data_IF_649727340908
#
_entry.id   IF_649727340908
#
_cell.length_a   1.000
_cell.length_b   1.000
_cell.length_c   1.000
_cell.angle_alpha   90.00
_cell.angle_beta   90.00
_cell.angle_gamma   90.00
#
_symmetry.space_group_name_H-M   'P 1'
#
loop_
_entity.id
_entity.type
_entity.pdbx_description
1 polymer ?
#
# COMPACT_ATOMS: atom_id res chain seq x y z
N UNK A 1 -1.36 3.55 6.63
CA UNK A 1 -2.12 4.57 6.40
C UNK A 1 -1.21 5.33 5.60
N UNK A 2 -1.62 5.67 4.27
CA UNK A 2 -0.63 6.89 3.69
C UNK A 2 -0.99 8.14 4.19
N UNK A 3 -0.41 8.80 5.19
CA UNK A 3 -0.01 10.01 5.87
C UNK A 3 -0.67 10.96 4.57
N UNK A 4 -1.54 11.50 3.97
CA UNK A 4 -1.88 12.81 3.20
C UNK A 4 -2.90 13.22 3.56
N UNK A 5 -2.77 14.96 2.96
CA UNK A 5 -3.23 16.43 4.10
C UNK A 5 -5.14 15.84 3.98
N UNK A 6 -6.08 15.12 3.10
CA UNK A 6 -6.97 14.68 3.20
C UNK A 6 -7.38 14.18 4.49
N UNK A 7 -6.77 12.95 5.20
CA UNK A 7 -6.95 12.49 6.03
C UNK A 7 -6.51 13.15 7.30
N UNK A 8 -5.46 14.47 7.36
CA UNK A 8 -5.03 14.67 8.37
C UNK A 8 -6.10 15.69 8.41
N UNK A 9 -6.82 16.28 7.68
CA UNK A 9 -7.91 17.38 7.94
C UNK A 9 -9.00 16.15 8.78
N UNK A 10 -9.50 15.16 8.19
CA UNK A 10 -10.58 14.39 8.56
C UNK A 10 -10.03 14.12 10.26
N UNK A 11 -9.41 13.81 10.56
CA UNK A 11 -8.35 13.31 11.77
C UNK A 11 -8.51 14.23 12.74
N UNK A 12 -8.76 15.34 12.50
CA UNK A 12 -8.45 16.54 12.96
C UNK A 12 -10.08 17.17 13.76
N UNK A 13 -10.80 16.67 12.53
CA UNK A 13 -12.13 17.06 13.13
C UNK A 13 -12.94 15.70 13.80
N UNK A 14 -12.04 14.76 13.27
CA UNK A 14 -12.80 13.28 14.66
C UNK A 14 -12.26 13.71 16.42
N UNK A 15 -10.82 13.97 16.01
CA UNK A 15 -9.86 14.24 17.38
C UNK A 15 -10.91 15.02 18.28
N UNK A 16 -11.45 16.58 17.63
CA UNK A 16 -12.91 17.44 18.03
C UNK A 16 -14.03 16.60 18.88
N UNK A 17 -14.37 15.68 18.71
CA UNK A 17 -15.10 14.74 18.83
C UNK A 17 -14.93 13.37 19.58
N UNK A 18 -13.64 13.29 19.19
CA UNK A 18 -13.03 12.01 20.58
C UNK A 18 -11.71 12.00 20.52
N UNK A 19 -11.42 13.12 21.46
CA UNK A 19 -10.10 13.42 22.17
C UNK A 19 -9.13 12.45 22.11
N UNK A 20 -8.02 12.69 21.75
CA UNK A 20 -6.75 11.57 21.85
C UNK A 20 -6.74 11.10 20.34
N UNK A 21 -7.32 11.05 19.68
CA UNK A 21 -7.47 10.35 18.50
C UNK A 21 -6.62 11.02 17.38
N UNK A 22 -5.33 10.00 17.15
CA UNK A 22 -4.26 10.30 16.09
C UNK A 22 -3.98 8.87 15.79
N UNK A 23 -3.70 9.19 14.23
CA UNK A 23 -2.69 8.64 13.76
C UNK A 23 -1.17 8.55 13.53
N UNK A 24 -0.60 7.26 14.11
CA UNK A 24 1.00 7.34 14.67
C UNK A 24 1.54 6.55 13.07
N UNK A 25 2.48 7.27 12.84
CA UNK A 25 3.39 6.49 12.03
C UNK A 25 4.48 5.97 12.66
N UNK A 26 4.78 4.20 12.97
CA UNK A 26 5.62 3.99 13.69
C UNK A 26 7.10 4.00 12.82
N UNK A 27 7.75 4.25 14.15
CA UNK A 27 9.26 4.03 13.95
C UNK A 27 9.73 3.43 13.32
N UNK A 28 11.19 3.72 12.69
CA UNK A 28 11.53 2.40 11.28
C UNK A 28 11.93 1.12 12.39
N UNK A 29 12.53 0.98 13.50
CA UNK A 29 13.05 0.25 14.22
C UNK A 29 11.47 -0.81 14.27
N UNK A 30 9.97 0.19 14.77
CA UNK A 30 9.21 -0.95 15.03
C UNK A 30 8.39 -1.15 14.31
N UNK A 31 8.23 -0.80 12.82
CA UNK A 31 8.46 -1.04 11.60
C UNK A 31 9.32 -2.88 11.25
N UNK A 32 10.30 -2.45 11.20
CA UNK A 32 11.16 -3.55 11.06
C UNK A 32 10.89 -4.48 11.76
N UNK A 33 10.74 -5.01 12.85
CA UNK A 33 10.10 -5.50 14.04
C UNK A 33 8.88 -6.71 13.74
N UNK A 34 8.12 -5.34 13.33
CA UNK A 34 6.88 -6.07 12.63
C UNK A 34 6.39 -7.24 11.60
N UNK A 35 7.76 -6.04 10.45
CA UNK A 35 7.94 -7.12 9.64
C UNK A 35 8.79 -8.40 9.40
N UNK A 36 9.35 -8.10 10.17
CA UNK A 36 10.19 -10.03 10.29
C UNK A 36 9.34 -10.72 11.19
N UNK A 37 8.30 -9.85 12.74
CA UNK A 37 7.81 -11.19 13.14
C UNK A 37 6.61 -11.27 11.79
N UNK A 38 6.21 -10.92 11.18
CA UNK A 38 5.33 -11.16 10.21
C UNK A 38 5.90 -12.46 9.46
N UNK A 39 6.99 -11.90 9.00
CA UNK A 39 7.66 -13.06 7.87
C UNK A 39 7.46 -14.67 8.65
N UNK A 40 8.68 -14.66 9.69
CA UNK A 40 8.80 -15.39 11.00
C UNK A 40 7.53 -16.59 10.71
N UNK A 41 5.84 -15.91 11.21
CA UNK A 41 4.54 -16.37 10.87
C UNK A 41 4.20 -17.29 10.04
N UNK A 42 5.00 -16.39 9.23
CA UNK A 42 4.62 -17.29 7.38
C UNK A 42 5.37 -18.21 7.16
N UNK A 43 6.38 -18.52 8.15
CA UNK A 43 7.14 -19.78 7.57
C UNK A 43 6.88 -20.84 7.59
N UNK A 44 6.76 -21.49 6.46
CA UNK A 44 6.16 -22.92 6.48
C UNK A 44 4.48 -23.02 5.85
N UNK A 45 4.40 -21.85 5.44
CA UNK A 45 2.75 -21.31 5.22
C UNK A 45 2.70 -21.65 3.79
N UNK A 46 3.93 -21.83 2.99
CA UNK A 46 4.20 -21.61 1.26
C UNK A 46 3.41 -20.04 0.89
N UNK A 47 3.79 -18.77 1.77
CA UNK A 47 3.57 -17.43 1.78
C UNK A 47 4.78 -16.69 2.15
N UNK A 48 4.88 -16.00 0.72
CA UNK A 48 6.03 -15.09 0.73
C UNK A 48 6.08 -13.48 1.07
N UNK A 49 6.46 -13.16 2.45
CA UNK A 49 5.97 -11.97 2.51
C UNK A 49 6.50 -10.87 1.77
N UNK A 50 5.87 -9.86 0.92
CA UNK A 50 5.95 -8.54 0.17
C UNK A 50 5.29 -7.38 0.60
N UNK A 51 6.25 -5.92 0.35
CA UNK A 51 5.86 -5.30 1.19
C UNK A 51 5.75 -3.89 -0.22
N UNK A 52 5.38 -2.95 -0.16
CA UNK A 52 4.88 -1.94 -1.26
C UNK A 52 4.77 -0.98 -0.84
N UNK A 53 6.14 -0.41 -1.67
CA UNK A 53 6.03 1.58 -1.67
C UNK A 53 6.56 1.50 0.02
N UNK A 54 7.75 0.74 0.35
CA UNK A 54 7.96 0.77 1.37
C UNK A 54 9.70 0.43 1.38
N UNK A 55 10.22 1.63 0.30
CA UNK A 55 12.14 0.95 0.21
C UNK A 55 12.81 1.28 0.89
N UNK A 56 12.74 1.97 2.19
CA UNK A 56 12.81 2.35 3.35
C UNK A 56 13.07 1.44 4.35
N UNK A 57 12.37 0.48 4.60
CA UNK A 57 11.88 -0.99 5.62
C UNK A 57 13.14 -1.91 4.60
N UNK A 58 12.58 -2.12 3.34
CA UNK A 58 13.33 -2.75 2.50
C UNK A 58 15.34 -2.62 2.63
N UNK A 59 15.92 -1.69 2.40
CA UNK A 59 16.55 -1.33 2.91
C UNK A 59 17.67 -1.59 4.36
N UNK A 60 17.05 -1.59 5.47
CA UNK A 60 17.04 -1.61 6.57
C UNK A 60 16.85 -3.18 7.09
N UNK A 61 16.55 -4.26 6.39
CA UNK A 61 15.87 -5.23 6.41
C UNK A 61 17.44 -6.14 6.99
N UNK A 62 17.73 -7.25 7.27
CA UNK A 62 19.02 -8.26 7.35
C UNK A 62 18.93 -9.13 6.25
N UNK A 63 20.16 -8.95 5.86
CA UNK A 63 20.54 -10.32 4.82
C UNK A 63 19.66 -11.37 4.82
N UNK A 64 19.41 -11.69 6.27
CA UNK A 64 18.51 -12.90 5.95
C UNK A 64 17.12 -12.84 5.80
N UNK A 65 16.53 -12.24 6.00
CA UNK A 65 15.16 -11.78 5.42
C UNK A 65 14.78 -12.06 4.09
N UNK A 66 14.10 -12.75 3.75
CA UNK A 66 13.52 -13.24 2.10
C UNK A 66 12.40 -12.16 1.60
N UNK A 67 12.14 -11.18 2.60
CA UNK A 67 11.12 -9.98 2.21
C UNK A 67 11.31 -9.13 0.98
N UNK A 68 10.47 -9.25 -0.25
CA UNK A 68 10.65 -8.58 -1.19
C UNK A 68 10.08 -7.12 -1.52
N UNK A 69 10.32 -6.45 -2.35
CA UNK A 69 9.18 -5.33 -3.12
C UNK A 69 8.41 -5.88 -3.74
N UNK A 70 7.51 -5.50 -3.69
CA UNK A 70 5.87 -5.92 -4.65
C UNK A 70 5.67 -5.08 -5.42
N UNK A 71 4.64 -5.37 -6.42
CA UNK A 71 3.70 -4.74 -7.47
C UNK A 71 2.84 -4.96 -7.26
N UNK A 72 1.23 -4.14 -6.63
CA UNK A 72 0.06 -4.28 -6.76
C UNK A 72 -0.61 -5.43 -8.51
N UNK A 73 0.38 -4.60 -9.37
CA UNK A 73 -0.33 -4.85 -10.60
C UNK A 73 1.00 -4.66 -11.62
N UNK A 74 1.13 -6.83 -11.21
CA UNK A 74 2.47 -7.05 -12.01
C UNK A 74 2.38 -7.45 -13.11
N UNK A 75 2.13 -6.69 -14.21
CA UNK A 75 2.42 -7.06 -15.88
C UNK A 75 3.10 -8.24 -16.19
N UNK A 76 4.31 -8.79 -15.88
CA UNK A 76 5.24 -9.80 -15.73
C UNK A 76 4.57 -11.43 -15.39
N UNK A 77 3.99 -11.20 -14.29
CA UNK A 77 3.28 -11.93 -14.04
C UNK A 77 2.14 -12.49 -14.53
N UNK A 78 1.29 -11.52 -14.89
CA UNK A 78 0.23 -12.14 -14.91
C UNK A 78 0.72 -12.04 -16.95
N UNK A 79 1.51 -11.83 -17.71
CA UNK A 79 2.01 -12.81 -18.92
C UNK A 79 2.35 -14.11 -18.62
N UNK A 80 3.08 -14.27 -17.69
CA UNK A 80 3.31 -15.80 -17.09
C UNK A 80 2.42 -16.32 -16.92
N UNK A 81 1.20 -16.07 -16.57
CA UNK A 81 0.41 -16.83 -15.97
C UNK A 81 -0.87 -17.22 -17.18
N UNK A 82 -1.08 -15.95 -18.03
CA UNK A 82 -2.56 -15.94 -18.94
C UNK A 82 -2.14 -16.02 -20.16
N UNK A 83 -0.51 -15.95 -19.93
CA UNK A 83 0.08 -15.53 -21.77
C UNK A 83 -0.46 -13.58 -22.20
N UNK A 84 -0.50 -13.62 -23.53
CA UNK A 84 -0.67 -12.19 -24.17
C UNK A 84 -0.04 -11.41 -24.17
N UNK A 85 0.40 -10.22 -24.66
CA UNK A 85 0.81 -9.10 -24.13
C UNK A 85 0.40 -7.88 -23.69
N UNK A 86 1.10 -7.49 -22.63
CA UNK A 86 1.05 -6.17 -22.11
C UNK A 86 2.12 -5.57 -21.77
N UNK A 87 1.84 -4.48 -21.41
CA UNK A 87 2.90 -3.20 -21.39
C UNK A 87 4.19 -3.37 -20.10
N UNK A 88 5.29 -3.98 -19.97
CA UNK A 88 6.45 -3.50 -19.11
C UNK A 88 6.90 -2.44 -18.39
N UNK A 89 6.12 -1.74 -19.18
CA UNK A 89 6.51 -0.32 -18.36
C UNK A 89 6.32 -0.38 -16.97
N UNK A 90 7.19 0.81 -16.36
CA UNK A 90 6.87 0.88 -14.75
C UNK A 90 5.66 2.60 -15.14
N UNK A 91 4.62 1.95 -14.15
CA UNK A 91 4.06 3.12 -14.06
C UNK A 91 4.57 4.62 -13.32
N UNK A 92 4.96 5.62 -14.15
CA UNK A 92 5.36 6.87 -13.55
C UNK A 92 4.30 7.46 -12.85
N UNK A 93 3.19 7.57 -13.22
CA UNK A 93 1.79 7.89 -11.77
C UNK A 93 1.72 7.17 -10.78
N UNK A 94 2.75 6.39 -10.33
CA UNK A 94 3.06 5.59 -9.29
C UNK A 94 3.79 5.96 -8.21
N UNK A 95 3.85 5.71 -7.32
CA UNK A 95 5.13 6.27 -6.06
C UNK A 95 6.26 5.75 -5.96
N UNK A 96 7.14 5.47 -7.21
CA UNK A 96 8.19 4.72 -7.88
C UNK A 96 9.39 4.95 -6.38
N UNK A 97 9.58 6.63 -6.08
CA UNK A 97 10.38 6.88 -5.14
C UNK A 97 10.43 5.87 -4.07
N UNK A 98 9.08 5.69 -3.32
CA UNK A 98 9.41 4.88 -2.41
C UNK A 98 9.02 3.18 -2.94
N UNK A 99 9.27 2.68 -3.81
CA UNK A 99 9.40 1.30 -4.15
C UNK A 99 8.00 0.91 -4.71
N UNK A 100 7.10 1.50 -5.34
CA UNK A 100 6.55 1.12 -6.23
C UNK A 100 6.53 0.13 -7.24
N UNK A 101 6.45 -0.90 -7.32
CA UNK A 101 6.50 -2.27 -8.17
C UNK A 101 5.86 -2.00 -9.50
N UNK A 102 4.75 -1.54 -9.81
CA UNK A 102 3.39 -1.40 -10.53
C UNK A 102 3.86 -1.55 -11.27
N UNK A 103 3.43 -1.81 -12.95
CA UNK A 103 3.39 -1.48 -14.17
C UNK A 103 2.25 -0.55 -14.42
N UNK A 104 2.13 0.11 -15.91
CA UNK A 104 1.41 0.37 -16.46
C UNK A 104 0.11 -0.10 -16.46
N UNK A 105 -1.17 0.55 -15.97
CA UNK A 105 -2.54 -0.26 -16.11
C UNK A 105 -3.42 0.97 -15.82
N UNK A 106 -4.73 0.85 -16.33
CA UNK A 106 -5.73 1.72 -16.08
C UNK A 106 -6.78 1.15 -15.09
N UNK A 107 -7.24 2.12 -14.00
CA UNK A 107 -8.61 2.01 -13.36
C UNK A 107 -9.65 1.95 -14.05
N UNK A 108 -10.49 1.16 -14.00
CA UNK A 108 -11.83 0.75 -14.46
C UNK A 108 -13.19 1.22 -13.42
N UNK A 109 -12.79 1.73 -12.21
CA UNK A 109 -13.57 2.03 -11.19
C UNK A 109 -13.86 3.67 -11.65
N UNK A 110 -15.31 3.45 -11.60
CA UNK A 110 -16.48 4.66 -10.94
C UNK A 110 -17.23 5.21 -10.40
N UNK A 111 -16.37 6.00 -9.65
CA UNK A 111 -16.82 6.40 -8.30
C UNK A 111 -18.03 7.47 -8.45
N UNK A 112 -18.41 7.67 -9.33
CA UNK A 112 -19.68 8.65 -9.93
C UNK A 112 -20.90 7.93 -10.60
N UNK A 113 -20.64 6.54 -11.06
CA UNK A 113 -21.86 5.15 -10.79
C UNK A 113 -21.72 4.63 -9.95
N UNK A 114 -21.00 4.13 -9.25
CA UNK A 114 -21.04 3.61 -8.05
C UNK A 114 -20.50 4.55 -6.57
N UNK A 115 -21.16 5.22 -6.53
CA UNK A 115 -21.42 6.32 -5.24
C UNK A 115 -21.20 4.91 -3.86
N UNK A 116 -20.53 5.35 -2.93
CA UNK A 116 -20.22 4.92 -1.83
C UNK A 116 -20.48 6.18 -0.46
N UNK A 117 -21.73 6.02 0.45
CA UNK A 117 -22.36 6.66 1.27
C UNK A 117 -21.45 6.53 2.52
N UNK A 118 -20.19 5.48 3.11
CA UNK A 118 -20.29 5.49 4.18
C UNK A 118 -19.32 6.36 5.23
N UNK A 119 -18.58 7.71 4.01
CA UNK A 119 -17.91 8.62 4.60
C UNK A 119 -16.56 8.18 5.57
N UNK A 120 -16.18 7.08 5.13
CA UNK A 120 -15.01 6.68 5.66
C UNK A 120 -13.70 7.68 5.70
N UNK A 121 -13.32 7.83 7.13
CA UNK A 121 -11.72 8.88 7.10
C UNK A 121 -10.38 8.59 6.03
N UNK A 122 -10.61 7.40 5.98
CA UNK A 122 -9.94 7.10 4.46
C UNK A 122 -10.19 6.75 2.83
N UNK A 123 -11.58 7.60 2.52
CA UNK A 123 -11.91 7.03 1.79
C UNK A 123 -11.25 7.97 0.78
N UNK A 124 -11.16 7.95 -0.01
CA UNK A 124 -10.55 8.36 -2.17
C UNK A 124 -11.80 8.41 -2.94
N UNK A 125 -12.74 7.87 -2.81
CA UNK A 125 -13.88 8.17 -3.76
C UNK A 125 -14.51 9.57 -3.39
N UNK A 126 -14.05 10.04 -2.51
CA UNK A 126 -14.93 11.68 -2.33
C UNK A 126 -16.27 11.48 -2.97
N UNK A 127 -16.83 11.15 -1.91
CA UNK A 127 -18.26 10.47 -1.77
C UNK A 127 -18.95 12.54 -1.74
N UNK A 128 -19.76 12.93 -2.55
CA UNK A 128 -20.47 14.28 -2.45
C UNK A 128 -21.35 13.47 -1.31
N UNK A 129 -21.52 13.76 -0.12
CA UNK A 129 -22.50 14.19 1.08
C UNK A 129 -22.67 15.70 1.36
#
# INVERSE_FOLDING_TARGET
>A
MDDYPKIQKRARKINESIPGFSFVDPGIEKKKKVVLAMEQELKGKNIQLQTCCEKKIINVLPASSAITQSACIPNDLLVKIFGGRLSLKKDTGQRIKDGCGCMVSVDIGSYHLQPCHHNCLFCYANPSI
#
